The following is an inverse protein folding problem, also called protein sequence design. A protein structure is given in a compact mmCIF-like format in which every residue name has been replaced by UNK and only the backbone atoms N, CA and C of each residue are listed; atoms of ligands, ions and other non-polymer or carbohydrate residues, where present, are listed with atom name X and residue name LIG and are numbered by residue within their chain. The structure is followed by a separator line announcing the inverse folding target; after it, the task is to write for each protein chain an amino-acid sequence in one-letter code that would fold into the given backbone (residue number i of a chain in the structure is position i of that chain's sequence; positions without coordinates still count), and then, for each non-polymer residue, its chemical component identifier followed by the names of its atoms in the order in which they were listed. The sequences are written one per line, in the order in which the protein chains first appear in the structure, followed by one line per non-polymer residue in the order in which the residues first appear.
data_IF_317863834740
#
_entry.id   IF_317863834740
#
_cell.length_a   1.000
_cell.length_b   1.000
_cell.length_c   1.000
_cell.angle_alpha   90.00
_cell.angle_beta   90.00
_cell.angle_gamma   90.00
#
_symmetry.space_group_name_H-M   'P 1'
#
loop_
_entity.id
_entity.type
_entity.pdbx_description
1 polymer ?
#
# COMPACT_ATOMS: atom_id res chain seq x y z
N UNK A 1 4.61 5.88 -1.96
CA UNK A 1 5.05 7.51 -2.27
C UNK A 1 5.97 7.52 -1.14
N UNK A 2 7.03 9.16 -1.85
CA UNK A 2 7.42 10.29 -0.81
C UNK A 2 6.57 11.40 -0.75
N UNK A 3 6.90 12.24 0.15
CA UNK A 3 6.27 13.34 1.04
C UNK A 3 6.23 14.40 -0.64
N UNK A 4 7.21 14.40 -1.24
CA UNK A 4 7.30 15.33 -2.20
C UNK A 4 6.36 14.84 -3.46
N UNK A 5 5.85 13.23 -3.60
CA UNK A 5 5.38 13.31 -4.77
C UNK A 5 3.74 13.19 -4.63
N UNK A 6 3.72 12.81 -3.66
CA UNK A 6 2.25 13.45 -2.54
C UNK A 6 1.71 14.59 -2.78
N UNK A 7 2.72 15.10 -2.13
CA UNK A 7 2.28 16.55 -2.51
C UNK A 7 2.26 17.73 -3.65
N UNK A 8 2.60 17.16 -4.47
CA UNK A 8 2.29 17.41 -6.25
C UNK A 8 1.21 17.01 -6.64
N UNK A 9 1.08 16.22 -6.50
CA UNK A 9 -0.55 14.96 -6.96
C UNK A 9 -1.51 15.94 -6.16
N UNK A 10 -1.52 16.03 -4.39
CA UNK A 10 -2.27 16.88 -4.04
C UNK A 10 -2.69 18.38 -4.53
N UNK A 11 -1.27 18.74 -4.71
CA UNK A 11 -1.57 20.38 -5.32
C UNK A 11 -1.96 20.72 -6.42
N UNK A 12 -1.55 19.79 -7.35
CA UNK A 12 -2.26 19.57 -8.46
C UNK A 12 -3.15 19.26 -9.39
N UNK A 13 -3.74 18.15 -8.32
CA UNK A 13 -5.03 17.46 -8.59
C UNK A 13 -4.74 16.55 -10.26
N UNK A 14 -3.26 16.24 -10.51
CA UNK A 14 -3.15 15.46 -11.59
C UNK A 14 -3.47 13.75 -11.71
N UNK A 15 -4.73 13.60 -12.15
CA UNK A 15 -5.11 12.26 -12.73
C UNK A 15 -3.53 11.83 -13.22
N UNK A 16 -3.66 10.26 -12.38
CA UNK A 16 -2.54 9.19 -12.71
C UNK A 16 -3.08 7.91 -12.85
N UNK A 17 -2.72 7.27 -13.70
CA UNK A 17 -3.17 6.09 -14.46
C UNK A 17 -2.63 4.83 -13.61
N UNK A 18 -3.53 3.64 -13.73
CA UNK A 18 -3.22 2.43 -12.67
C UNK A 18 -1.53 1.94 -12.17
N UNK A 19 -1.25 2.21 -13.60
CA UNK A 19 0.73 1.45 -13.79
C UNK A 19 1.58 2.83 -12.97
N UNK A 20 0.73 3.90 -13.30
CA UNK A 20 2.10 5.04 -12.60
C UNK A 20 1.72 4.32 -11.06
N UNK A 21 0.26 4.75 -11.02
CA UNK A 21 -0.13 4.42 -9.10
C UNK A 21 0.69 3.06 -8.59
N UNK A 22 1.07 2.32 -9.38
CA UNK A 22 1.94 1.22 -8.71
C UNK A 22 3.08 1.27 -8.91
N UNK A 23 3.72 2.00 -9.60
CA UNK A 23 5.27 2.43 -9.52
C UNK A 23 5.72 3.82 -8.85
N UNK A 24 5.08 4.74 -8.64
CA UNK A 24 5.29 5.01 -7.09
C UNK A 24 4.91 4.61 -6.20
N UNK A 25 4.23 3.51 -5.84
CA UNK A 25 3.90 2.41 -4.61
C UNK A 25 2.22 3.47 -4.09
N UNK A 26 1.37 3.71 -4.76
CA UNK A 26 0.27 4.45 -4.20
C UNK A 26 -0.49 3.15 -3.90
N UNK A 27 -0.88 2.05 -4.72
CA UNK A 27 -1.11 0.83 -5.01
C UNK A 27 -0.28 -0.30 -4.74
N UNK A 28 -0.47 -1.44 -4.39
CA UNK A 28 0.55 -2.78 -4.36
C UNK A 28 0.71 -3.81 -5.44
N UNK A 29 -0.37 -4.05 -6.32
CA UNK A 29 -0.52 -4.41 -7.57
C UNK A 29 -1.28 -3.56 -8.36
N UNK A 30 -1.21 -4.15 -9.82
CA UNK A 30 -2.42 -3.81 -11.10
C UNK A 30 -2.73 -5.14 -11.85
N UNK A 31 -4.39 -5.31 -11.88
CA UNK A 31 -4.82 -6.65 -12.57
C UNK A 31 -5.29 -5.87 -13.00
N UNK A 32 -6.05 -6.79 -14.21
CA UNK A 32 -7.70 -6.51 -15.14
C UNK A 32 -8.26 -6.55 -14.39
N UNK A 33 -9.65 -6.27 -14.34
CA UNK A 33 -10.97 -5.87 -13.52
C UNK A 33 -11.19 -7.02 -13.53
N UNK A 34 -11.54 -8.57 -13.79
CA UNK A 34 -11.80 -9.68 -14.12
C UNK A 34 -11.31 -10.24 -12.76
N UNK A 35 -9.70 -9.83 -13.04
CA UNK A 35 -9.08 -10.74 -11.90
C UNK A 35 -9.27 -9.90 -10.46
N UNK A 36 -9.65 -9.15 -10.09
CA UNK A 36 -9.48 -8.13 -8.92
C UNK A 36 -9.86 -8.98 -8.16
N UNK A 37 -10.88 -9.48 -7.62
CA UNK A 37 -11.33 -10.15 -6.90
C UNK A 37 -10.20 -11.28 -6.40
N UNK A 38 -10.22 -12.21 -7.52
CA UNK A 38 -8.84 -13.08 -6.91
C UNK A 38 -7.99 -13.05 -6.65
N UNK A 39 -6.94 -11.59 -7.12
CA UNK A 39 -5.46 -10.88 -6.87
C UNK A 39 -5.77 -10.42 -5.43
N UNK A 40 -6.98 -9.99 -4.93
CA UNK A 40 -7.26 -9.37 -3.48
C UNK A 40 -7.43 -10.75 -2.72
N UNK A 41 -8.40 -11.81 -2.59
CA UNK A 41 -8.28 -12.84 -1.93
C UNK A 41 -6.62 -13.58 -2.34
N UNK A 42 -6.16 -14.14 -3.06
CA UNK A 42 -4.49 -14.49 -2.70
C UNK A 42 -3.93 -13.85 -1.74
N UNK A 43 -4.11 -12.53 -1.35
CA UNK A 43 -3.32 -11.29 -1.01
C UNK A 43 -3.57 -11.71 0.06
N UNK A 44 -5.43 -11.71 0.94
CA UNK A 44 -5.52 -12.00 1.82
C UNK A 44 -5.22 -13.58 2.91
N UNK A 45 -5.43 -14.48 1.65
CA UNK A 45 -4.87 -16.01 2.39
C UNK A 45 -3.51 -15.57 2.47
N UNK A 46 -3.05 -15.54 1.77
CA UNK A 46 -1.07 -15.34 1.98
C UNK A 46 -1.25 -14.63 3.27
N UNK A 47 -1.75 -13.48 3.65
CA UNK A 47 -1.88 -12.59 4.97
C UNK A 47 -2.32 -14.13 6.13
N UNK A 48 -3.45 -13.94 5.59
CA UNK A 48 -4.03 -15.19 6.84
C UNK A 48 -3.49 -16.54 7.40
N UNK A 49 -2.63 -17.08 6.22
CA UNK A 49 -1.51 -18.37 6.73
C UNK A 49 -0.26 -17.70 7.52
N UNK A 50 -0.49 -16.33 7.87
CA UNK A 50 1.09 -16.11 8.84
C UNK A 50 0.29 -15.84 10.26
N UNK A 51 1.39 -16.02 11.33
CA UNK A 51 0.91 -15.90 12.70
C UNK A 51 0.63 -14.64 12.81
N UNK A 52 -1.23 -14.58 13.53
CA UNK A 52 -1.61 -13.35 13.36
C UNK A 52 -1.16 -12.25 14.69
N UNK A 53 -0.58 -13.07 15.76
CA UNK A 53 0.06 -12.02 16.87
C UNK A 53 1.98 -11.18 16.45
N UNK A 54 2.49 -12.26 15.36
CA UNK A 54 3.78 -11.70 13.86
C UNK A 54 3.07 -10.67 13.49
N UNK A 55 2.09 -10.92 12.66
CA UNK A 55 1.07 -9.64 11.83
C UNK A 55 1.31 -8.28 12.77
N UNK A 56 0.28 -8.61 13.71
CA UNK A 56 0.13 -6.90 14.97
C UNK A 56 1.25 -6.61 15.18
N UNK A 57 2.05 -7.24 15.79
CA UNK A 57 3.41 -7.10 16.22
C UNK A 57 4.18 -6.06 15.09
N UNK A 58 4.25 -6.71 13.97
CA UNK A 58 4.72 -5.64 12.77
C UNK A 58 4.78 -4.97 12.44
N UNK A 59 2.57 -4.79 12.11
CA UNK A 59 2.16 -3.36 12.02
C UNK A 59 2.28 -2.15 12.93
N UNK A 60 1.99 -2.35 14.44
CA UNK A 60 1.95 -1.95 15.40
C UNK A 60 3.72 -0.81 15.48
N UNK A 61 4.82 -2.12 15.58
CA UNK A 61 6.03 -1.54 15.54
C UNK A 61 6.60 -0.44 14.22
N UNK A 62 5.73 -0.93 13.10
CA UNK A 62 6.13 -0.09 11.56
C UNK A 62 5.09 1.00 11.91
N UNK A 63 3.64 1.48 12.62
CA UNK A 63 2.74 2.05 12.53
C UNK A 63 3.57 3.30 13.55
N UNK A 64 3.99 2.42 14.95
CA UNK A 64 5.28 3.38 15.85
C UNK A 64 6.52 3.82 15.72
N UNK A 65 7.41 3.13 14.49
CA UNK A 65 8.20 3.91 13.49
C UNK A 65 7.91 5.02 12.79
N UNK A 66 6.98 5.23 12.09
CA UNK A 66 6.13 6.32 11.34
C UNK A 66 5.93 7.42 11.99
N UNK A 67 5.21 6.99 13.58
CA UNK A 67 4.38 7.87 14.20
C UNK A 67 5.61 8.27 14.90
N UNK A 68 6.61 8.00 15.15
CA UNK A 68 7.50 8.18 16.07
C UNK A 68 8.87 8.66 15.65
N UNK A 69 9.12 7.90 14.80
CA UNK A 69 10.30 8.37 13.96
C UNK A 69 10.53 9.57 12.92
N UNK A 70 10.77 10.82 13.89
CA UNK A 70 11.43 11.54 12.85
C UNK A 70 10.85 12.41 11.40
N UNK A 71 10.91 13.43 11.72
CA UNK A 71 11.00 14.38 10.54
C UNK A 71 12.73 14.60 9.59
#
# INVERSE_FOLDING_TARGET
MGKKRSLELLLTGKLIDAKEAERIGLVNKVVPPEELDRAALELAEELASKSPIALQMGQTSFLCYVRYGIY
#
